data_IF_078791517652
#
_entry.id   IF_078791517652
#
_cell.length_a   1.000
_cell.length_b   1.000
_cell.length_c   1.000
_cell.angle_alpha   90.00
_cell.angle_beta   90.00
_cell.angle_gamma   90.00
#
_symmetry.space_group_name_H-M   'P 1'
#
loop_
_entity.id
_entity.type
_entity.pdbx_description
1 polymer ?
#
# COMPACT_ATOMS: atom_id res chain seq x y z
N UNK A 1 4.00 14.58 74.65
CA UNK A 1 2.95 13.88 73.34
C UNK A 1 3.82 14.49 72.00
N UNK A 2 4.07 15.99 71.67
CA UNK A 2 4.81 15.92 70.57
C UNK A 2 6.13 15.34 70.21
N UNK A 3 6.76 14.94 70.94
CA UNK A 3 7.83 14.11 70.99
C UNK A 3 8.23 12.71 70.01
N UNK A 4 7.36 12.38 70.81
CA UNK A 4 6.79 10.98 70.26
C UNK A 4 6.53 10.52 68.86
N UNK A 5 5.49 11.42 68.56
CA UNK A 5 5.28 11.76 67.06
C UNK A 5 6.08 11.70 66.29
N UNK A 6 6.98 12.05 66.19
CA UNK A 6 8.34 12.54 65.48
C UNK A 6 9.43 11.40 65.13
N UNK A 7 9.16 10.32 66.24
CA UNK A 7 9.94 9.56 66.35
C UNK A 7 8.99 8.19 65.68
N UNK A 8 8.26 8.09 65.81
CA UNK A 8 7.13 7.13 64.84
C UNK A 8 7.01 7.69 63.60
N UNK A 9 7.15 8.59 62.98
CA UNK A 9 7.17 9.07 61.67
C UNK A 9 8.62 8.91 61.17
N UNK A 10 9.77 8.75 61.77
CA UNK A 10 11.18 8.82 61.31
C UNK A 10 11.25 6.84 61.03
N UNK A 11 10.57 6.02 61.79
CA UNK A 11 10.41 4.94 61.17
C UNK A 11 9.79 4.26 59.93
N UNK A 12 8.79 4.86 60.21
CA UNK A 12 7.65 4.10 59.27
C UNK A 12 8.12 5.03 57.97
N UNK A 13 8.85 5.96 57.71
CA UNK A 13 10.43 6.45 56.04
C UNK A 13 11.05 5.74 55.38
N UNK A 14 11.48 4.92 56.87
CA UNK A 14 12.99 3.93 56.77
C UNK A 14 12.74 2.16 56.60
N UNK A 15 11.58 2.33 56.47
CA UNK A 15 11.03 0.99 56.15
C UNK A 15 10.36 0.62 54.34
N UNK A 16 10.14 1.87 54.31
CA UNK A 16 9.79 2.20 52.80
C UNK A 16 10.71 1.94 51.80
N UNK A 17 12.22 2.22 52.17
CA UNK A 17 13.11 2.30 50.77
C UNK A 17 13.75 0.84 50.45
N UNK A 18 13.10 0.00 51.42
CA UNK A 18 13.89 -1.55 51.26
C UNK A 18 12.92 -2.18 49.99
N UNK A 19 11.61 -2.12 49.95
CA UNK A 19 11.31 -2.74 49.53
C UNK A 19 11.39 -2.40 47.41
N UNK A 20 11.97 -1.73 46.93
CA UNK A 20 12.10 -1.24 45.34
C UNK A 20 13.34 -1.67 44.86
N UNK A 21 13.96 -2.90 45.11
CA UNK A 21 15.25 -3.74 44.74
C UNK A 21 14.76 -4.92 44.39
N UNK A 22 13.84 -5.14 43.97
CA UNK A 22 13.83 -6.78 43.63
C UNK A 22 12.04 -7.11 42.46
N UNK A 23 12.26 -6.35 41.52
CA UNK A 23 11.75 -6.60 40.49
C UNK A 23 12.75 -5.67 39.40
N UNK A 24 13.54 -5.86 39.54
CA UNK A 24 14.83 -6.13 38.15
C UNK A 24 15.14 -6.98 37.39
N UNK A 25 14.05 -8.31 37.22
CA UNK A 25 13.85 -9.30 36.44
C UNK A 25 13.42 -8.40 34.62
N UNK A 26 13.93 -8.08 34.36
CA UNK A 26 13.80 -8.15 32.34
C UNK A 26 13.81 -9.18 32.40
N UNK A 27 12.71 -9.93 32.26
CA UNK A 27 12.32 -11.22 31.06
C UNK A 27 12.72 -10.61 29.84
N UNK A 28 13.95 -10.52 29.03
CA UNK A 28 13.83 -10.21 28.34
C UNK A 28 12.89 -11.00 27.28
N UNK A 29 11.88 -10.43 26.92
CA UNK A 29 10.70 -11.04 25.75
C UNK A 29 11.46 -10.67 24.54
N UNK A 30 13.13 -11.07 24.55
CA UNK A 30 13.78 -10.87 23.27
C UNK A 30 13.85 -11.87 22.16
N UNK A 31 12.82 -12.87 22.27
CA UNK A 31 12.85 -14.08 20.68
C UNK A 31 11.73 -13.72 20.27
N UNK A 32 10.90 -13.14 20.30
CA UNK A 32 10.12 -12.19 19.00
C UNK A 32 9.61 -10.96 18.43
N UNK A 33 9.60 -11.74 17.25
CA UNK A 33 9.66 -10.42 16.39
C UNK A 33 8.46 -9.60 15.66
N UNK A 34 8.08 -9.18 15.54
CA UNK A 34 7.24 -8.18 15.23
C UNK A 34 7.11 -7.70 14.01
N UNK A 35 6.60 -7.91 12.83
CA UNK A 35 6.21 -7.45 12.14
C UNK A 35 4.73 -7.12 11.27
N UNK A 36 4.69 -5.73 11.19
CA UNK A 36 3.50 -5.42 10.86
C UNK A 36 2.98 -5.12 9.03
N UNK A 37 1.56 -5.77 8.93
CA UNK A 37 0.92 -6.13 7.85
C UNK A 37 -0.12 -5.36 7.18
N UNK A 38 -0.05 -5.21 6.07
CA UNK A 38 -1.99 -4.69 6.03
C UNK A 38 -2.89 -5.68 6.32
N UNK A 39 -3.94 -5.22 6.32
CA UNK A 39 -5.41 -5.95 7.44
C UNK A 39 -6.72 -6.73 5.78
N UNK A 40 -6.05 -5.44 4.91
CA UNK A 40 -6.78 -5.97 4.47
C UNK A 40 -6.57 -7.55 3.47
N UNK A 41 -7.49 -8.36 3.16
CA UNK A 41 -7.15 -9.69 2.92
C UNK A 41 -6.62 -9.54 0.85
N UNK A 42 -6.20 -9.03 0.30
CA UNK A 42 -5.32 -8.95 -0.77
C UNK A 42 -3.69 -8.79 -0.01
N UNK A 43 -3.62 -7.37 0.77
CA UNK A 43 -2.45 -6.91 1.08
C UNK A 43 -1.99 -7.64 1.34
N UNK A 44 -2.86 -8.10 2.62
CA UNK A 44 -2.04 -9.04 3.85
C UNK A 44 -1.68 -10.37 3.25
N UNK A 45 -2.54 -11.52 2.44
CA UNK A 45 -2.01 -12.36 1.41
C UNK A 45 -0.78 -11.76 0.68
N UNK A 46 -0.60 -10.74 -0.23
CA UNK A 46 0.93 -10.85 -0.63
C UNK A 46 2.05 -10.17 0.09
N UNK A 47 1.65 -9.56 1.46
CA UNK A 47 3.00 -9.51 2.08
C UNK A 47 3.06 -10.89 2.73
N UNK A 48 2.15 -12.20 3.09
CA UNK A 48 3.07 -12.69 4.07
C UNK A 48 3.21 -13.82 2.32
N UNK A 49 2.98 -13.88 1.42
CA UNK A 49 3.78 -14.45 0.36
C UNK A 49 5.39 -13.91 0.06
N UNK A 50 5.29 -12.83 -0.09
CA UNK A 50 6.46 -12.33 0.60
C UNK A 50 7.51 -12.57 1.29
N UNK A 51 7.14 -12.82 2.56
CA UNK A 51 7.98 -13.73 3.50
C UNK A 51 7.84 -15.02 3.49
N UNK A 52 7.18 -15.53 2.38
CA UNK A 52 7.23 -17.16 2.54
C UNK A 52 8.39 -17.41 1.19
N UNK A 53 8.17 -16.08 0.30
CA UNK A 53 9.44 -16.34 -0.76
C UNK A 53 10.60 -16.51 0.02
N UNK A 54 10.94 -15.37 0.95
CA UNK A 54 11.72 -15.39 1.38
C UNK A 54 12.72 -16.40 2.39
N UNK A 55 11.57 -17.08 2.65
CA UNK A 55 11.93 -18.38 3.46
C UNK A 55 11.60 -17.87 5.02
N UNK A 56 10.84 -16.97 5.12
CA UNK A 56 10.66 -16.45 6.46
C UNK A 56 9.67 -17.39 7.09
N UNK A 57 8.47 -17.56 6.42
CA UNK A 57 7.64 -18.72 7.44
C UNK A 57 7.06 -19.57 6.14
N UNK A 58 6.55 -20.57 6.40
CA UNK A 58 5.61 -21.00 5.59
C UNK A 58 3.52 -21.35 5.47
N UNK A 59 3.53 -21.07 4.30
CA UNK A 59 1.48 -21.11 4.12
C UNK A 59 1.09 -22.17 3.99
N UNK A 60 0.21 -22.77 4.06
CA UNK A 60 -0.73 -23.60 3.67
C UNK A 60 -0.63 -23.75 2.10
N UNK A 61 -0.28 -24.60 1.33
CA UNK A 61 -0.68 -24.82 -0.14
C UNK A 61 -1.72 -24.49 -0.78
N UNK A 62 -2.90 -24.40 -0.27
CA UNK A 62 -4.31 -24.16 -0.61
C UNK A 62 -5.02 -22.59 -0.72
N UNK A 63 -4.18 -22.07 0.50
CA UNK A 63 -3.87 -20.83 0.88
C UNK A 63 -4.29 -19.53 -0.80
N UNK A 64 -3.31 -19.49 -1.11
CA UNK A 64 -3.10 -19.06 -2.40
C UNK A 64 -3.17 -17.15 -2.09
N UNK A 65 -3.76 -16.87 -3.16
CA UNK A 65 -3.81 -15.32 -2.56
C UNK A 65 -4.78 -14.72 -1.96
N UNK A 66 -5.50 -15.95 -0.96
CA UNK A 66 -6.07 -15.48 -0.68
C UNK A 66 -5.52 -15.38 1.18
N UNK A 67 -4.16 -15.99 1.33
CA UNK A 67 -3.80 -16.32 2.66
C UNK A 67 -4.00 -15.27 3.47
N UNK A 68 -3.74 -15.59 4.85
CA UNK A 68 -4.14 -14.68 6.48
C UNK A 68 -2.87 -15.51 7.00
N UNK A 69 -3.20 -14.76 8.16
CA UNK A 69 -2.17 -15.36 9.54
C UNK A 69 -2.12 -16.80 9.87
N UNK A 70 -3.92 -17.14 10.08
CA UNK A 70 -3.94 -18.29 10.11
C UNK A 70 -3.74 -19.22 8.99
N UNK A 71 -3.37 -19.12 8.29
CA UNK A 71 -2.58 -20.45 6.95
C UNK A 71 -1.41 -20.23 7.29
N UNK A 72 -0.67 -19.59 8.25
CA UNK A 72 0.64 -19.89 8.21
C UNK A 72 0.97 -21.37 9.16
N UNK A 73 1.55 -22.56 8.53
CA UNK A 73 1.88 -23.53 9.17
C UNK A 73 3.32 -24.01 9.32
N UNK A 74 3.78 -23.22 9.05
CA UNK A 74 5.65 -22.85 9.74
C UNK A 74 5.91 -21.33 10.16
N UNK A 75 6.66 -21.26 11.28
CA UNK A 75 7.01 -19.67 11.57
C UNK A 75 8.29 -19.73 12.58
N UNK A 76 9.55 -20.62 12.03
CA UNK A 76 10.54 -20.65 12.29
C UNK A 76 11.20 -19.93 13.34
N UNK A 77 10.80 -18.43 12.83
CA UNK A 77 11.45 -17.29 13.62
C UNK A 77 10.68 -16.76 14.98
N UNK A 78 9.56 -17.22 15.36
CA UNK A 78 8.48 -16.71 16.23
C UNK A 78 7.95 -15.34 15.83
N UNK A 79 7.90 -14.90 15.08
CA UNK A 79 7.05 -13.60 14.16
C UNK A 79 6.22 -13.30 14.40
N UNK A 80 5.59 -12.75 15.43
CA UNK A 80 4.20 -12.01 15.95
C UNK A 80 3.78 -11.10 14.49
N UNK A 81 2.37 -10.93 14.10
CA UNK A 81 1.75 -10.66 12.87
C UNK A 81 1.27 -9.40 13.84
N UNK A 82 1.01 -7.95 13.16
CA UNK A 82 0.26 -7.28 13.30
C UNK A 82 -0.35 -6.68 12.20
N UNK A 83 -1.61 -6.80 12.24
CA UNK A 83 -2.79 -6.29 10.79
C UNK A 83 -3.39 -4.91 11.29
N UNK A 84 -2.68 -4.30 10.22
CA UNK A 84 -2.65 -2.91 10.41
C UNK A 84 -3.23 -2.03 9.40
N UNK A 85 -3.85 -1.31 9.02
CA UNK A 85 -4.71 -0.01 8.11
C UNK A 85 -3.46 0.15 7.23
N UNK A 86 -3.32 -0.48 5.46
CA UNK A 86 -2.15 0.14 5.39
C UNK A 86 -1.86 1.11 4.89
N UNK A 87 -2.81 2.06 4.83
CA UNK A 87 -2.29 3.59 4.91
C UNK A 87 -1.48 4.44 6.39
N UNK A 88 -1.56 3.28 7.59
CA UNK A 88 -0.86 3.44 8.93
C UNK A 88 0.46 2.63 8.84
N UNK A 89 0.77 2.23 8.14
CA UNK A 89 2.16 0.76 7.92
C UNK A 89 3.54 1.44 8.20
N UNK A 90 3.48 2.79 7.76
CA UNK A 90 4.51 3.67 7.58
C UNK A 90 4.74 4.52 8.95
N UNK A 91 3.68 4.55 9.34
CA UNK A 91 3.32 5.47 10.89
C UNK A 91 4.13 5.01 12.28
N UNK A 92 3.50 3.31 11.90
CA UNK A 92 3.72 2.32 12.96
C UNK A 92 4.99 1.57 12.46
N UNK A 93 5.96 2.16 11.57
CA UNK A 93 7.32 1.28 11.39
C UNK A 93 8.45 1.75 12.64
N UNK A 94 8.52 2.46 13.06
CA UNK A 94 8.87 2.38 14.49
C UNK A 94 8.62 1.92 16.00
N UNK A 95 8.04 1.04 15.96
CA UNK A 95 7.22 0.72 17.02
C UNK A 95 7.16 -0.61 16.63
N UNK A 96 7.71 -1.62 15.13
CA UNK A 96 7.81 -2.86 14.85
C UNK A 96 9.17 -2.88 15.17
N UNK A 97 9.70 -4.01 14.67
CA UNK A 97 10.74 -4.62 13.83
C UNK A 97 10.88 -4.56 12.92
N UNK A 98 10.21 -4.92 11.81
CA UNK A 98 9.92 -4.57 10.18
C UNK A 98 8.21 -4.40 10.21
N UNK A 99 7.96 -4.02 9.26
CA UNK A 99 6.97 -3.68 8.19
C UNK A 99 6.69 -3.92 6.61
N UNK A 100 5.71 -4.70 6.53
CA UNK A 100 5.61 -4.64 4.51
C UNK A 100 4.68 -3.80 4.18
N UNK A 101 5.33 -2.85 3.55
CA UNK A 101 4.50 -1.71 2.97
C UNK A 101 4.38 -1.74 1.34
N UNK A 102 2.94 -1.18 1.26
CA UNK A 102 2.88 -1.24 -0.52
C UNK A 102 3.53 0.52 -0.55
N UNK A 103 3.65 -0.08 -2.04
CA UNK A 103 4.96 1.58 -2.57
C UNK A 103 4.22 2.44 -2.68
N UNK A 104 3.02 2.80 -2.68
CA UNK A 104 2.82 4.06 -2.76
C UNK A 104 2.09 4.82 -1.59
N UNK A 105 2.53 4.15 -0.60
CA UNK A 105 2.07 4.60 0.78
C UNK A 105 3.35 4.93 1.80
N UNK A 106 4.51 3.68 1.03
CA UNK A 106 6.31 4.47 1.19
C UNK A 106 6.25 5.49 0.70
N UNK A 107 6.25 5.57 -1.31
CA UNK A 107 6.63 6.91 -1.38
C UNK A 107 5.76 8.40 -1.04
N UNK A 108 4.57 8.08 -0.36
CA UNK A 108 3.94 9.18 0.19
C UNK A 108 4.20 9.42 1.42
N UNK A 109 5.48 8.42 2.17
CA UNK A 109 5.56 8.90 3.41
C UNK A 109 7.09 9.39 3.12
N UNK A 110 7.79 9.56 2.16
CA UNK A 110 9.04 10.02 1.54
C UNK A 110 9.98 8.55 2.04
N UNK A 111 9.34 7.26 1.74
CA UNK A 111 10.18 5.70 1.53
C UNK A 111 10.73 5.65 0.57
N UNK A 112 12.12 5.28 0.02
CA UNK A 112 12.10 5.04 -1.09
C UNK A 112 12.11 3.18 -1.00
N UNK A 113 10.92 2.83 -1.82
CA UNK A 113 10.94 1.04 -1.93
C UNK A 113 12.30 0.45 -2.49
N UNK A 114 13.11 1.02 -3.25
CA UNK A 114 14.25 0.09 -3.94
C UNK A 114 14.98 0.59 -3.15
N UNK A 115 15.61 1.62 -1.89
CA UNK A 115 16.64 2.10 -1.54
C UNK A 115 16.48 1.52 -0.36
N UNK A 116 15.31 1.68 0.65
CA UNK A 116 15.18 1.78 1.88
C UNK A 116 14.61 0.82 2.36
N UNK A 117 14.09 -0.30 1.34
CA UNK A 117 13.64 -1.33 1.71
C UNK A 117 14.71 -2.42 2.11
N UNK A 118 14.67 -3.34 3.00
CA UNK A 118 15.34 -4.21 3.23
C UNK A 118 15.46 -5.75 2.31
N UNK A 119 13.59 -5.80 1.72
CA UNK A 119 13.71 -6.47 0.70
C UNK A 119 12.61 -6.33 -0.11
N UNK A 120 12.38 -6.64 -1.20
CA UNK A 120 11.28 -6.16 -2.37
C UNK A 120 10.75 -7.50 -3.11
N UNK A 121 9.58 -6.86 -3.43
CA UNK A 121 8.85 -8.16 -4.30
C UNK A 121 9.51 -7.89 -5.97
N UNK A 122 9.37 -8.99 -6.32
CA UNK A 122 9.88 -8.91 -7.63
C UNK A 122 8.76 -8.13 -8.78
N UNK A 123 9.92 -7.53 -9.65
CA UNK A 123 8.90 -7.05 -10.62
C UNK A 123 7.98 -7.73 -11.80
N UNK A 124 8.19 -8.54 -11.50
CA UNK A 124 6.98 -9.22 -12.32
C UNK A 124 5.56 -9.88 -11.78
N UNK A 125 5.58 -9.07 -10.69
CA UNK A 125 4.58 -9.46 -9.63
C UNK A 125 2.72 -8.96 -10.82
N UNK A 126 1.82 -10.14 -10.26
CA UNK A 126 0.63 -10.16 -10.85
C UNK A 126 -0.45 -9.13 -10.33
N UNK A 127 0.51 -8.08 -9.25
CA UNK A 127 -0.25 -6.71 -8.89
C UNK A 127 -0.07 -5.96 -9.39
N UNK A 128 -0.75 -5.57 -10.97
CA UNK A 128 -0.56 -4.34 -11.72
C UNK A 128 -1.60 -3.57 -11.07
N UNK A 129 -0.98 -2.05 -11.85
CA UNK A 129 -1.74 -0.99 -10.94
C UNK A 129 -2.90 -0.68 -12.69
N UNK A 130 -4.55 -0.82 -12.49
CA UNK A 130 -5.37 -0.52 -13.22
C UNK A 130 -5.79 0.97 -13.38
N UNK A 131 -6.27 1.18 -14.33
CA UNK A 131 -7.42 2.25 -14.67
C UNK A 131 -8.93 1.25 -14.04
N UNK A 132 -9.61 1.83 -13.25
CA UNK A 132 -11.05 0.68 -13.51
C UNK A 132 -12.14 1.71 -13.34
N UNK A 133 -13.21 1.27 -13.95
CA UNK A 133 -14.52 2.25 -13.99
C UNK A 133 -15.26 1.29 -13.56
N UNK A 134 -16.78 1.54 -13.94
CA UNK A 134 -18.34 1.12 -13.23
C UNK A 134 -18.44 0.78 -14.85
N UNK A 135 -19.19 -0.69 -14.39
CA UNK A 135 -19.34 -1.56 -15.49
C UNK A 135 -20.38 -0.78 -16.55
N UNK A 136 -20.18 -1.18 -17.94
CA UNK A 136 -20.80 -0.41 -18.79
C UNK A 136 -20.44 1.01 -19.38
N UNK A 137 -19.13 1.25 -18.87
CA UNK A 137 -18.32 2.63 -18.75
C UNK A 137 -17.16 2.61 -19.80
N UNK A 138 -16.52 1.07 -20.12
CA UNK A 138 -15.28 0.62 -20.58
C UNK A 138 -15.12 1.25 -21.92
N UNK A 139 -16.12 1.39 -23.03
CA UNK A 139 -15.86 1.71 -23.93
C UNK A 139 -16.42 2.94 -24.45
N UNK A 140 -17.02 4.09 -23.14
CA UNK A 140 -17.32 5.62 -23.32
C UNK A 140 -16.32 6.16 -24.16
N UNK A 141 -15.61 7.09 -24.88
CA UNK A 141 -15.00 7.97 -25.40
C UNK A 141 -13.98 8.87 -24.22
N UNK A 142 -14.47 8.73 -23.18
CA UNK A 142 -14.10 9.76 -22.08
C UNK A 142 -12.60 8.74 -21.58
N UNK A 143 -13.33 7.65 -21.33
CA UNK A 143 -12.47 6.48 -20.84
C UNK A 143 -11.29 6.30 -21.58
N UNK A 144 -11.71 6.04 -22.97
CA UNK A 144 -10.65 5.84 -24.27
C UNK A 144 -9.61 6.66 -24.13
N UNK A 145 -10.30 7.91 -23.76
CA UNK A 145 -9.39 8.93 -24.45
C UNK A 145 -8.26 8.90 -23.03
N UNK A 146 -8.95 8.65 -21.62
CA UNK A 146 -8.12 8.54 -20.69
C UNK A 146 -7.04 7.79 -20.55
N UNK A 147 -7.52 6.25 -21.21
CA UNK A 147 -6.82 5.28 -21.54
C UNK A 147 -5.47 5.57 -22.37
N UNK A 148 -5.77 5.94 -23.57
CA UNK A 148 -4.61 6.47 -24.28
C UNK A 148 -3.50 7.24 -23.66
N UNK A 149 -4.03 8.66 -22.52
CA UNK A 149 -3.39 9.52 -22.22
C UNK A 149 -2.49 8.88 -20.99
N UNK A 150 -2.81 7.68 -20.38
CA UNK A 150 -2.10 6.55 -19.43
C UNK A 150 -1.05 5.73 -19.92
N UNK A 151 -1.47 5.00 -21.05
CA UNK A 151 -0.78 4.24 -22.01
C UNK A 151 0.25 5.08 -22.91
N UNK A 152 0.49 6.31 -23.16
CA UNK A 152 1.57 6.80 -23.36
C UNK A 152 2.90 6.67 -23.42
N UNK A 153 3.80 7.15 -24.30
CA UNK A 153 5.32 7.21 -24.05
C UNK A 153 5.38 8.14 -23.39
N UNK A 154 4.73 9.73 -22.85
CA UNK A 154 5.12 10.35 -22.32
C UNK A 154 4.96 9.87 -20.73
N UNK A 155 3.82 9.22 -20.29
CA UNK A 155 3.65 8.39 -18.94
C UNK A 155 4.26 7.38 -18.64
N UNK A 156 4.86 6.57 -19.66
CA UNK A 156 6.31 5.36 -19.63
C UNK A 156 7.32 6.48 -19.23
N UNK A 157 8.03 7.38 -19.86
CA UNK A 157 9.31 7.99 -19.58
C UNK A 157 8.94 8.64 -18.49
N UNK A 158 7.86 9.37 -18.35
CA UNK A 158 7.92 9.96 -16.67
C UNK A 158 7.72 9.09 -15.44
N UNK A 159 7.43 7.94 -15.71
CA UNK A 159 7.46 6.79 -14.47
C UNK A 159 8.62 6.30 -14.62
N UNK A 160 9.59 6.11 -15.72
CA UNK A 160 11.03 5.36 -15.82
C UNK A 160 11.82 6.68 -15.01
N UNK A 161 12.07 7.90 -15.34
CA UNK A 161 12.75 8.85 -14.81
C UNK A 161 12.06 9.25 -13.79
N UNK A 162 11.35 9.28 -13.29
CA UNK A 162 11.07 9.62 -11.50
C UNK A 162 10.90 8.41 -10.33
N UNK A 163 10.27 7.79 -10.83
CA UNK A 163 10.56 6.61 -9.75
C UNK A 163 11.86 5.52 -9.83
N UNK A 164 12.88 5.78 -10.32
CA UNK A 164 14.07 4.59 -10.22
C UNK A 164 13.58 3.04 -10.32
N UNK A 165 13.28 2.64 -10.84
CA UNK A 165 12.40 1.25 -10.22
C UNK A 165 11.49 0.67 -9.19
N UNK A 166 11.08 2.12 -8.42
CA UNK A 166 10.27 1.72 -7.16
C UNK A 166 8.92 1.37 -8.41
N UNK A 167 8.62 2.22 -9.35
CA UNK A 167 7.17 1.78 -10.04
C UNK A 167 8.13 1.32 -11.47
N UNK A 168 7.22 0.87 -12.24
CA UNK A 168 7.80 0.03 -13.42
C UNK A 168 6.64 0.14 -14.51
N UNK A 169 6.44 1.13 -15.95
CA UNK A 169 5.37 0.51 -16.50
C UNK A 169 5.20 -0.13 -17.08
N UNK A 170 4.16 -1.35 -17.02
CA UNK A 170 4.29 -2.21 -17.78
C UNK A 170 3.42 -2.08 -19.25
N UNK A 171 3.35 -1.16 -19.47
CA UNK A 171 2.54 -0.65 -21.05
C UNK A 171 3.34 -1.09 -22.06
N UNK A 172 3.16 -2.45 -23.11
CA UNK A 172 3.64 -2.78 -23.78
C UNK A 172 4.85 -2.11 -25.36
N UNK A 173 3.71 -1.33 -25.67
CA UNK A 173 3.46 -0.36 -26.82
C UNK A 173 3.22 0.92 -26.61
N UNK A 174 3.98 1.40 -26.03
CA UNK A 174 3.42 3.29 -25.43
C UNK A 174 2.73 4.07 -26.87
N UNK A 175 1.94 4.49 -26.59
CA UNK A 175 1.46 5.35 -27.88
C UNK A 175 1.97 6.99 -28.00
N UNK A 176 0.71 7.57 -28.94
CA UNK A 176 1.68 9.01 -28.55
C UNK A 176 -0.14 9.76 -27.73
N UNK A 177 -0.32 9.06 -26.92
CA UNK A 177 -1.30 9.38 -25.97
C UNK A 177 -2.55 9.35 -26.13
N UNK A 178 -2.90 9.80 -27.77
CA UNK A 178 -4.62 9.69 -28.53
C UNK A 178 -5.10 8.03 -29.38
N UNK A 179 -5.76 8.12 -28.90
CA UNK A 179 -6.66 7.07 -29.63
C UNK A 179 -7.80 7.58 -30.79
N UNK A 180 -7.52 7.18 -32.12
CA UNK A 180 -8.25 7.59 -33.10
C UNK A 180 -9.43 7.17 -33.21
N UNK A 181 -10.05 6.07 -32.26
CA UNK A 181 -11.46 6.09 -32.38
C UNK A 181 -12.32 6.66 -31.75
N UNK A 182 -11.62 7.57 -31.20
CA UNK A 182 -12.36 8.73 -30.07
C UNK A 182 -12.64 9.90 -30.85
N UNK A 183 -13.84 10.74 -30.70
CA UNK A 183 -14.02 11.62 -31.08
C UNK A 183 -13.78 13.19 -30.05
N UNK A 184 -12.35 12.87 -29.84
CA UNK A 184 -12.03 14.54 -29.52
C UNK A 184 -12.79 15.88 -29.82
N UNK A 185 -12.94 15.66 -30.90
CA UNK A 185 -13.90 17.20 -31.13
C UNK A 185 -15.27 17.49 -30.20
N UNK A 186 -15.68 16.15 -30.03
CA UNK A 186 -17.10 15.92 -29.23
C UNK A 186 -16.77 15.93 -27.61
N UNK A 187 -15.39 15.51 -27.51
CA UNK A 187 -15.27 15.34 -25.91
C UNK A 187 -14.45 17.26 -25.39
N UNK A 188 -14.71 18.08 -26.22
CA UNK A 188 -13.76 19.67 -26.55
C UNK A 188 -14.42 20.38 -24.88
N UNK A 189 -14.05 20.56 -24.23
CA UNK A 189 -14.62 21.19 -22.66
C UNK A 189 -15.23 20.67 -22.08
N UNK A 190 -14.88 19.36 -21.96
CA UNK A 190 -15.50 18.34 -20.94
C UNK A 190 -14.93 17.66 -20.01
N UNK A 191 -15.25 17.32 -18.74
CA UNK A 191 -13.93 16.80 -18.15
C UNK A 191 -14.31 15.90 -17.84
N UNK A 192 -13.42 14.48 -17.45
CA UNK A 192 -13.25 13.27 -17.00
C UNK A 192 -12.87 13.51 -15.37
N UNK A 193 -13.57 12.36 -14.66
CA UNK A 193 -12.99 12.79 -13.27
C UNK A 193 -12.25 11.48 -12.63
N UNK A 194 -11.54 11.83 -12.14
CA UNK A 194 -10.76 10.55 -11.57
C UNK A 194 -9.82 10.16 -9.84
N UNK A 195 -10.74 8.81 -9.05
CA UNK A 195 -9.94 8.69 -7.90
C UNK A 195 -8.76 8.31 -8.07
N UNK A 196 -8.08 8.76 -7.30
CA UNK A 196 -6.62 8.54 -7.04
C UNK A 196 -5.60 7.84 -5.69
N UNK A 197 -4.87 7.41 -5.73
CA UNK A 197 -4.04 7.49 -4.40
C UNK A 197 -2.90 8.74 -4.79
N UNK A 198 -3.02 9.24 -3.90
CA UNK A 198 -1.94 10.61 -3.88
C UNK A 198 -0.34 10.66 -4.67
N UNK A 199 0.44 9.29 -4.65
CA UNK A 199 1.85 9.10 -5.26
C UNK A 199 1.53 7.42 -4.93
N UNK A 200 1.95 6.83 -6.11
CA UNK A 200 2.51 7.66 -7.58
C UNK A 200 1.27 8.06 -8.66
N UNK A 201 0.38 6.89 -8.86
CA UNK A 201 -1.03 7.29 -9.22
C UNK A 201 -1.77 8.78 -9.90
N UNK A 202 -1.78 9.79 -8.65
CA UNK A 202 -1.95 11.41 -9.00
C UNK A 202 -0.94 11.60 -9.72
N UNK A 203 0.30 11.37 -9.30
CA UNK A 203 1.52 11.99 -10.13
C UNK A 203 1.49 11.93 -11.44
N UNK A 204 1.19 10.23 -12.10
CA UNK A 204 1.25 9.84 -13.00
C UNK A 204 0.09 10.51 -13.94
N UNK A 205 -1.60 10.64 -13.32
CA UNK A 205 -2.59 11.36 -13.93
C UNK A 205 -2.41 12.77 -14.00
N UNK A 206 -1.02 13.31 -13.34
CA UNK A 206 -1.21 14.86 -13.81
C UNK A 206 -0.34 14.86 -15.25
N UNK A 207 0.72 14.02 -15.78
CA UNK A 207 1.46 13.61 -17.14
C UNK A 207 -0.05 13.84 -18.19
N UNK A 208 -1.14 12.26 -17.92
CA UNK A 208 -2.31 12.23 -18.50
C UNK A 208 -3.16 13.37 -18.86
N UNK A 209 -3.33 14.68 -17.70
CA UNK A 209 -3.82 15.26 -18.08
C UNK A 209 -3.62 16.60 -18.79
N UNK A 210 -1.99 16.40 -18.99
CA UNK A 210 -1.24 17.33 -19.57
C UNK A 210 -1.54 17.06 -21.07
N UNK A 211 -1.66 15.60 -21.67
CA UNK A 211 -1.99 15.30 -22.77
C UNK A 211 -3.24 15.56 -23.23
N UNK A 212 -4.13 15.31 -23.03
CA UNK A 212 -5.94 15.59 -22.75
C UNK A 212 -5.91 17.19 -22.59
N UNK A 213 -5.18 18.15 -22.40
CA UNK A 213 -5.63 19.72 -22.23
C UNK A 213 -5.57 19.76 -23.62
N UNK A 214 -4.36 19.15 -24.48
CA UNK A 214 -4.16 19.51 -25.99
C UNK A 214 -5.08 19.58 -26.73
N UNK A 215 -6.50 18.24 -26.12
CA UNK A 215 -7.59 18.29 -27.03
C UNK A 215 -8.58 19.34 -25.99
N UNK A 216 -8.18 20.29 -25.15
CA UNK A 216 -9.27 21.16 -24.70
C UNK A 216 -10.18 20.26 -23.84
N UNK A 217 -9.60 18.82 -23.22
CA UNK A 217 -10.29 18.25 -22.02
C UNK A 217 -9.91 18.25 -20.73
N UNK A 218 -10.60 18.37 -19.67
CA UNK A 218 -10.40 18.78 -18.29
C UNK A 218 -10.15 16.90 -17.47
N UNK A 219 -8.90 16.95 -16.73
CA UNK A 219 -8.63 15.64 -16.42
C UNK A 219 -9.01 16.36 -14.52
N UNK A 220 -10.26 16.28 -13.62
CA UNK A 220 -10.03 16.49 -12.28
C UNK A 220 -9.68 15.27 -12.06
N UNK A 221 -8.87 15.24 -10.96
CA UNK A 221 -7.92 14.53 -10.14
C UNK A 221 -8.15 14.89 -8.72
N UNK A 222 -8.97 13.45 -8.07
CA UNK A 222 -9.78 13.73 -6.66
C UNK A 222 -8.56 12.23 -5.41
N UNK A 223 -7.51 13.15 -4.87
CA UNK A 223 -7.15 12.53 -3.87
C UNK A 223 -7.44 11.14 -2.91
N UNK A 224 -7.51 10.63 -2.80
CA UNK A 224 -8.08 9.61 -1.69
C UNK A 224 -6.56 8.88 -0.50
N UNK A 225 -7.03 8.82 0.55
CA UNK A 225 -5.64 8.22 1.18
C UNK A 225 -6.04 6.91 1.76
N UNK A 226 -7.13 6.51 1.27
CA UNK A 226 -7.74 4.72 1.79
C UNK A 226 -7.76 4.26 0.42
N UNK A 227 -7.80 2.53 0.41
CA UNK A 227 -8.33 2.00 -1.05
C UNK A 227 -9.69 1.78 -0.80
N UNK A 228 -10.75 2.07 0.14
CA UNK A 228 -12.38 1.93 0.14
C UNK A 228 -13.28 3.13 -0.60
N UNK A 229 -12.64 3.94 -0.15
CA UNK A 229 -13.72 5.28 -0.73
C UNK A 229 -13.64 5.58 -2.30
N UNK A 230 -12.36 5.48 -2.82
CA UNK A 230 -12.24 5.35 -4.50
C UNK A 230 -13.09 4.13 -5.28
N UNK A 231 -13.35 2.80 -4.13
CA UNK A 231 -14.11 2.08 -5.58
C UNK A 231 -15.46 2.86 -5.10
N UNK A 232 -16.28 3.40 -4.06
CA UNK A 232 -17.49 3.70 -3.55
C UNK A 232 -17.55 4.66 -4.55
N UNK A 233 -16.68 5.83 -4.83
CA UNK A 233 -17.30 7.02 -5.60
C UNK A 233 -17.40 6.43 -7.46
N UNK A 234 -17.02 5.69 -7.47
CA UNK A 234 -16.82 5.27 -9.00
C UNK A 234 -17.69 4.10 -9.18
N UNK A 235 -18.48 3.38 -8.11
CA UNK A 235 -19.65 2.89 -8.40
C UNK A 235 -20.69 3.59 -8.18
N UNK A 236 -20.70 4.45 -7.20
CA UNK A 236 -22.08 5.82 -6.91
C UNK A 236 -22.20 6.67 -8.32
N UNK A 237 -21.50 6.29 -9.17
CA UNK A 237 -20.74 7.07 -10.43
C UNK A 237 -20.90 8.70 -9.98
N UNK A 238 -20.28 8.95 -9.00
CA UNK A 238 -19.80 10.14 -8.58
C UNK A 238 -18.54 11.03 -9.57
N UNK A 239 -17.16 9.87 -9.70
CA UNK A 239 -16.34 9.73 -10.65
C UNK A 239 -16.59 9.02 -11.95
N UNK A 240 -15.93 9.18 -12.80
CA UNK A 240 -15.53 9.01 -14.00
C UNK A 240 -14.75 7.53 -13.95
N UNK A 241 -14.02 7.54 -13.31
CA UNK A 241 -13.01 6.06 -13.04
C UNK A 241 -12.25 6.36 -11.56
N UNK A 242 -11.33 5.23 -11.45
CA UNK A 242 -10.44 5.36 -10.77
C UNK A 242 -8.99 4.80 -11.13
N UNK A 243 -8.12 4.96 -10.68
CA UNK A 243 -6.55 4.71 -10.52
C UNK A 243 -5.86 4.16 -8.93
N UNK A 244 -5.71 3.33 -8.59
CA UNK A 244 -5.17 3.18 -7.23
C UNK A 244 -5.03 1.40 -6.74
N UNK A 245 -5.51 0.81 -7.81
CA UNK A 245 -5.31 -0.65 -6.94
C UNK A 245 -5.40 -1.38 -8.38
N UNK A 246 -4.99 -2.77 -7.80
CA UNK A 246 -5.04 -4.25 -8.94
C UNK A 246 -5.84 -4.95 -8.84
N UNK A 247 -5.87 -5.78 -9.84
CA UNK A 247 -7.32 -6.43 -10.21
C UNK A 247 -7.32 -7.77 -9.01
N UNK A 248 -6.71 -7.93 -8.49
CA UNK A 248 -7.28 -9.20 -7.25
C UNK A 248 -7.88 -8.26 -6.61
N UNK A 249 -7.45 -7.12 -6.25
CA UNK A 249 -8.30 -6.05 -4.97
C UNK A 249 -9.44 -5.75 -5.67
N UNK A 250 -9.53 -5.22 -6.95
CA UNK A 250 -11.00 -5.01 -7.28
C UNK A 250 -12.01 -6.27 -7.02
N UNK A 251 -10.89 -7.72 -7.39
CA UNK A 251 -12.47 -8.75 -7.57
C UNK A 251 -12.72 -8.84 -5.81
N UNK A 252 -11.63 -9.05 -4.95
CA UNK A 252 -12.23 -8.94 -3.82
C UNK A 252 -13.30 -8.00 -3.36
N UNK A 253 -12.97 -6.81 -3.39
CA UNK A 253 -13.77 -5.66 -3.44
C UNK A 253 -14.96 -5.48 -3.88
N UNK A 254 -15.07 -5.97 -4.87
CA UNK A 254 -16.41 -6.48 -5.76
C UNK A 254 -17.45 -7.29 -5.21
N UNK A 255 -16.74 -8.16 -4.71
CA UNK A 255 -16.98 -9.69 -4.18
C UNK A 255 -17.81 -9.06 -2.82
N UNK A 256 -16.85 -8.68 -1.65
CA UNK A 256 -17.55 -7.92 -0.46
C UNK A 256 -18.34 -7.57 -0.47
N UNK A 257 -18.12 -6.17 -1.69
CA UNK A 257 -19.77 -5.24 -1.00
C UNK A 257 -20.46 -4.93 -2.37
N UNK A 258 -20.89 -6.22 -3.07
CA UNK A 258 -21.31 -6.16 -3.72
C UNK A 258 -21.82 -5.28 -5.47
N UNK A 259 -20.06 -4.43 -5.55
CA UNK A 259 -19.70 -3.59 -6.65
C UNK A 259 -19.63 -4.50 -8.61
N UNK A 260 -20.10 -3.70 -8.92
CA UNK A 260 -19.67 -3.88 -10.28
C UNK A 260 -18.84 -3.04 -11.26
N UNK A 261 -17.54 -2.71 -10.43
CA UNK A 261 -16.10 -2.54 -10.92
C UNK A 261 -15.48 -3.10 -11.88
N UNK A 262 -15.07 -2.81 -13.04
CA UNK A 262 -14.30 -3.35 -14.19
C UNK A 262 -12.99 -2.93 -14.70
N UNK A 263 -12.07 -3.27 -14.43
CA UNK A 263 -10.44 -3.16 -15.54
C UNK A 263 -10.42 -3.14 -16.86
N UNK A 264 -9.93 -1.78 -16.71
CA UNK A 264 -9.95 -1.29 -18.15
C UNK A 264 -8.24 -0.95 -19.25
N UNK A 265 -7.69 -0.74 -18.29
CA UNK A 265 -5.77 -1.40 -18.48
C UNK A 265 -5.26 -1.55 -16.96
N UNK A 266 -4.16 -2.04 -17.74
CA UNK A 266 -2.83 -2.43 -16.51
C UNK A 266 -1.74 -0.92 -17.01
N UNK A 267 -1.66 -0.26 -16.22
CA UNK A 267 -0.16 0.95 -16.58
C UNK A 267 0.83 0.34 -15.82
N UNK A 268 0.97 0.00 -14.83
CA UNK A 268 2.37 -0.29 -14.00
C UNK A 268 2.36 -1.05 -12.63
N UNK A 269 3.79 -1.53 -12.54
CA UNK A 269 3.46 -1.98 -11.10
C UNK A 269 4.44 -1.54 -10.15
N UNK A 270 4.28 -1.94 -8.65
CA UNK A 270 4.80 -1.32 -7.85
C UNK A 270 4.95 -2.45 -6.86
N UNK A 271 6.37 -2.90 -6.66
CA UNK A 271 6.82 -4.18 -6.15
C UNK A 271 6.39 -3.90 -4.36
N UNK A 272 5.92 -4.55 -3.47
CA UNK A 272 5.92 -4.50 -1.88
C UNK A 272 7.12 -4.52 -1.62
N UNK A 273 7.16 -3.92 -0.41
CA UNK A 273 9.00 -3.80 0.26
C UNK A 273 8.70 -4.28 1.64
N UNK A 274 9.36 -4.75 2.21
CA UNK A 274 9.47 -5.10 3.55
C UNK A 274 10.61 -3.77 4.06
N UNK A 275 10.34 -3.01 5.42
CA UNK A 275 11.03 -2.34 5.56
C UNK A 275 11.66 -2.41 7.33
N UNK A 276 12.74 -1.98 7.62
CA UNK A 276 13.04 -1.73 8.75
C UNK A 276 11.92 -0.78 9.60
N UNK A 277 12.21 -1.40 10.90
CA UNK A 277 11.68 -0.53 11.70
C UNK A 277 12.62 -0.26 13.40
N UNK A 278 13.05 -0.92 14.46
CA UNK A 278 13.38 -1.53 15.32
C UNK A 278 14.74 -2.01 14.95
N UNK A 279 14.57 -2.90 13.90
CA UNK A 279 15.81 -3.66 12.96
C UNK A 279 16.03 -2.89 11.73
N UNK A 280 17.05 -2.89 11.42
CA UNK A 280 18.10 -1.79 10.45
C UNK A 280 18.32 -2.59 9.67
N UNK A 281 18.59 -4.52 9.25
CA UNK A 281 19.13 -5.47 8.75
C UNK A 281 17.70 -6.72 8.90
N UNK A 282 18.14 -7.84 8.32
CA UNK A 282 17.39 -8.94 8.12
C UNK A 282 17.89 -9.59 9.18
N UNK A 283 18.74 -9.34 9.96
CA UNK A 283 20.13 -10.39 10.59
C UNK A 283 18.76 -11.20 11.59
N UNK A 284 17.59 -10.23 12.68
CA UNK A 284 17.25 -10.89 13.12
C UNK A 284 16.29 -12.36 13.09
N UNK A 285 15.89 -12.42 11.46
CA UNK A 285 15.50 -13.11 10.48
C UNK A 285 16.31 -14.08 10.38
N UNK A 286 17.65 -14.43 10.47
CA UNK A 286 18.62 -15.30 9.85
C UNK A 286 19.27 -15.94 10.98
N UNK A 287 18.36 -17.07 12.21
CA UNK A 287 18.86 -17.67 12.90
C UNK A 287 18.67 -19.11 13.03
#
# INVERSE_FOLDING_TARGET
MKKIISVILAAVLSLSLIALTACGGSSSDSDTIKIAVPNDTTNESRALLLLQDLGYITLDENAGITATIKDITDNPYNIEFSEVEAAQLPNVLQDVDYAIINSNYAIAADINPVKDSLAIEGSSSAYGNILAVKEGNENSDKIKALKAALESKQVADFIADTYGGSVVSVVENPGDGFDSSVDYAALSGQTITVAASPAPHAEILKVAKDILAEKNITLDIIEYTDYVQPNNVVESGEVDANYFQHVPYLDDFNAENGTHIVSVSTVHVEPMGLYGGQQTSLDALKK
#
